data_IF_188266996676
#
_entry.id   IF_188266996676
#
_cell.length_a   1.000
_cell.length_b   1.000
_cell.length_c   1.000
_cell.angle_alpha   90.00
_cell.angle_beta   90.00
_cell.angle_gamma   90.00
#
_symmetry.space_group_name_H-M   'P 1'
#
loop_
_entity.id
_entity.type
_entity.pdbx_description
1 polymer ?
#
# COMPACT_ATOMS: atom_id res chain seq x y z
N UNK A 1 -21.14 12.51 -6.52
CA UNK A 1 -20.07 13.00 -6.90
C UNK A 1 -19.85 12.83 -8.64
N UNK A 2 -18.92 14.25 -8.90
CA UNK A 2 -19.10 13.83 -10.67
C UNK A 2 -18.66 12.88 -11.27
N UNK A 3 -19.04 12.32 -12.18
CA UNK A 3 -19.05 10.92 -13.15
C UNK A 3 -18.86 11.81 -14.71
N UNK A 4 -17.88 11.19 -15.11
CA UNK A 4 -17.91 11.22 -16.95
C UNK A 4 -17.44 9.61 -17.72
N UNK A 5 -18.54 9.96 -18.59
CA UNK A 5 -18.58 8.47 -19.02
C UNK A 5 -17.23 9.04 -20.42
N UNK A 6 -16.74 7.81 -20.72
CA UNK A 6 -15.72 7.85 -21.69
C UNK A 6 -15.65 6.59 -22.53
N UNK A 7 -14.98 6.47 -23.61
CA UNK A 7 -15.66 5.28 -24.49
C UNK A 7 -14.55 4.27 -23.62
N UNK A 8 -15.09 3.10 -23.26
CA UNK A 8 -14.38 1.76 -22.79
C UNK A 8 -13.69 0.98 -23.38
N UNK A 9 -12.54 0.00 -23.34
CA UNK A 9 -12.44 -1.37 -23.71
C UNK A 9 -13.06 -2.05 -24.26
N UNK A 10 -13.03 -3.33 -24.92
CA UNK A 10 -13.94 -4.22 -25.21
C UNK A 10 -13.22 -5.28 -24.19
N UNK A 11 -14.26 -6.03 -23.56
CA UNK A 11 -13.55 -7.14 -23.30
C UNK A 11 -12.92 -8.08 -23.32
N UNK A 12 -12.94 -8.15 -24.89
CA UNK A 12 -10.92 -9.12 -25.54
C UNK A 12 -9.99 -7.96 -24.92
N UNK A 13 -10.01 -6.69 -25.27
CA UNK A 13 -8.65 -5.56 -25.26
C UNK A 13 -8.70 -5.62 -23.28
N UNK A 14 -9.92 -5.66 -22.57
CA UNK A 14 -9.50 -5.49 -21.39
C UNK A 14 -8.94 -6.93 -20.29
N UNK A 15 -9.27 -8.49 -21.14
CA UNK A 15 -8.34 -9.28 -20.20
C UNK A 15 -7.19 -8.86 -20.92
N UNK A 16 -6.73 -8.55 -22.12
CA UNK A 16 -5.60 -8.62 -22.70
C UNK A 16 -4.52 -7.75 -22.25
N UNK A 17 -5.14 -6.64 -21.48
CA UNK A 17 -4.79 -5.27 -20.54
C UNK A 17 -3.97 -5.95 -19.40
N UNK A 18 -5.44 -6.37 -18.79
CA UNK A 18 -5.13 -6.97 -17.42
C UNK A 18 -3.93 -7.87 -17.17
N UNK A 19 -3.70 -8.75 -18.53
CA UNK A 19 -2.82 -10.16 -18.58
C UNK A 19 -1.31 -9.46 -18.72
N UNK A 20 -1.50 -8.23 -19.28
CA UNK A 20 0.31 -7.23 -19.39
C UNK A 20 0.55 -6.94 -17.95
N UNK A 21 -0.76 -6.28 -17.62
CA UNK A 21 -0.71 -5.51 -15.85
C UNK A 21 0.08 -6.70 -15.16
N UNK A 22 -0.54 -7.76 -15.16
CA UNK A 22 -0.63 -9.16 -14.31
C UNK A 22 1.48 -9.54 -14.22
N UNK A 23 1.27 -9.88 -15.66
CA UNK A 23 2.71 -10.27 -16.03
C UNK A 23 4.25 -9.37 -15.81
N UNK A 24 3.49 -8.14 -15.83
CA UNK A 24 4.26 -7.18 -16.03
C UNK A 24 4.62 -6.71 -14.11
N UNK A 25 3.53 -6.99 -13.62
CA UNK A 25 3.55 -6.44 -11.66
C UNK A 25 4.41 -8.00 -11.51
N UNK A 26 4.02 -9.13 -11.40
CA UNK A 26 4.50 -10.36 -11.35
C UNK A 26 6.34 -10.14 -11.37
N UNK A 27 6.33 -9.68 -12.57
CA UNK A 27 8.29 -9.43 -12.78
C UNK A 27 8.55 -8.71 -12.03
N UNK A 28 7.82 -7.16 -12.06
CA UNK A 28 8.47 -6.31 -11.33
C UNK A 28 8.52 -6.45 -9.97
N UNK A 29 7.76 -6.88 -9.03
CA UNK A 29 7.69 -6.82 -8.05
C UNK A 29 8.44 -8.26 -6.83
N UNK A 30 9.12 -9.27 -7.77
CA UNK A 30 9.55 -10.29 -7.50
C UNK A 30 11.28 -9.69 -7.68
N UNK A 31 11.33 -8.86 -8.28
CA UNK A 31 12.51 -8.10 -8.09
C UNK A 31 12.84 -7.04 -7.61
N UNK A 32 11.77 -6.23 -6.76
CA UNK A 32 11.87 -4.92 -6.35
C UNK A 32 10.92 -5.39 -4.50
N UNK A 33 10.42 -6.10 -4.64
CA UNK A 33 9.59 -6.83 -3.53
C UNK A 33 11.03 -6.14 -2.08
N UNK A 34 11.83 -6.02 -1.82
CA UNK A 34 12.63 -6.02 -0.89
C UNK A 34 12.68 -4.40 -0.53
N UNK A 35 12.77 -3.92 -1.87
CA UNK A 35 13.12 -2.57 -1.84
C UNK A 35 11.63 -1.75 -1.33
N UNK A 36 10.39 -2.51 -1.75
CA UNK A 36 9.21 -2.02 -1.78
C UNK A 36 8.62 -2.01 -0.24
N UNK A 37 8.80 -3.39 0.39
CA UNK A 37 8.98 -3.31 1.80
C UNK A 37 10.00 -2.71 2.49
N UNK A 38 10.58 -2.27 2.08
CA UNK A 38 11.90 -1.53 2.80
C UNK A 38 12.46 -2.30 4.05
N UNK A 39 12.75 -3.49 3.65
CA UNK A 39 13.32 -4.41 4.60
C UNK A 39 14.63 -4.28 4.87
N UNK A 40 15.01 -3.56 6.61
CA UNK A 40 15.89 -3.70 6.51
C UNK A 40 16.97 -4.90 6.54
N UNK A 41 18.45 -4.67 6.94
CA UNK A 41 19.33 -5.73 6.75
C UNK A 41 19.70 -6.58 7.85
N UNK A 42 18.73 -5.98 8.99
CA UNK A 42 19.28 -6.61 10.55
C UNK A 42 17.84 -7.62 10.76
N UNK A 43 17.54 -7.73 9.51
CA UNK A 43 16.31 -8.60 9.36
C UNK A 43 16.71 -9.55 8.41
N UNK A 44 16.72 -11.04 8.54
CA UNK A 44 16.60 -12.10 7.80
C UNK A 44 15.56 -12.47 7.08
N UNK A 45 14.65 -11.97 6.19
CA UNK A 45 13.49 -12.56 5.70
C UNK A 45 13.68 -13.42 4.50
N UNK A 46 14.13 -14.29 4.96
CA UNK A 46 14.65 -15.53 4.39
C UNK A 46 14.22 -16.61 5.24
N UNK A 47 14.19 -16.03 6.61
CA UNK A 47 14.58 -16.87 7.69
C UNK A 47 13.17 -18.02 7.99
N UNK A 48 13.11 -19.24 7.65
CA UNK A 48 11.94 -19.93 8.62
C UNK A 48 11.83 -20.44 9.66
N UNK A 49 12.35 -19.64 10.78
CA UNK A 49 12.73 -19.35 12.15
C UNK A 49 11.04 -18.24 12.33
N UNK A 50 10.21 -18.54 13.40
CA UNK A 50 8.91 -18.75 13.55
C UNK A 50 8.85 -17.28 14.03
N UNK A 51 10.21 -16.65 14.97
CA UNK A 51 10.60 -15.61 15.65
C UNK A 51 10.94 -14.50 14.96
N UNK A 52 11.55 -14.90 13.63
CA UNK A 52 12.30 -13.86 12.81
C UNK A 52 10.92 -13.36 11.25
N UNK A 53 10.03 -14.83 11.34
CA UNK A 53 8.92 -14.19 10.23
C UNK A 53 7.67 -13.13 11.36
N UNK A 54 8.30 -13.39 12.53
CA UNK A 54 7.00 -12.45 13.42
C UNK A 54 8.43 -11.30 13.73
N UNK A 55 8.76 -10.87 13.68
CA UNK A 55 9.62 -9.47 13.70
C UNK A 55 9.08 -9.16 12.27
N UNK A 56 9.43 -10.07 11.52
CA UNK A 56 9.17 -9.09 9.93
C UNK A 56 7.88 -8.72 9.42
N UNK A 57 6.82 -9.49 10.15
CA UNK A 57 5.27 -8.97 9.90
C UNK A 57 4.94 -7.99 11.44
N UNK A 58 5.97 -7.71 12.48
CA UNK A 58 5.77 -6.34 13.35
C UNK A 58 6.34 -5.65 12.55
N UNK A 59 7.21 -5.15 11.87
CA UNK A 59 7.80 -4.20 11.23
C UNK A 59 7.16 -3.74 9.69
N UNK A 60 6.20 -4.89 9.04
CA UNK A 60 5.82 -4.32 8.23
C UNK A 60 4.28 -3.83 8.84
N UNK A 61 3.74 -4.03 9.50
CA UNK A 61 2.43 -3.58 10.11
C UNK A 61 2.80 -2.15 10.74
N UNK A 62 4.39 -1.69 11.30
CA UNK A 62 4.58 -0.56 11.48
C UNK A 62 5.00 -0.05 10.13
N UNK A 63 5.81 -0.06 9.54
CA UNK A 63 5.79 -0.02 8.12
C UNK A 63 4.36 0.88 7.16
N UNK A 64 3.50 -0.27 7.18
CA UNK A 64 2.32 0.40 6.28
C UNK A 64 1.38 1.58 7.24
N UNK A 65 1.19 1.59 8.52
CA UNK A 65 0.67 2.39 9.67
C UNK A 65 1.30 3.64 9.39
N UNK A 66 2.42 3.86 9.35
CA UNK A 66 3.16 5.06 9.53
C UNK A 66 3.28 5.73 7.69
N UNK A 67 2.89 4.68 7.02
CA UNK A 67 3.40 4.86 5.38
C UNK A 67 1.50 5.74 4.56
N UNK A 68 0.90 6.24 5.63
CA UNK A 68 -0.40 6.77 5.48
C UNK A 68 0.03 8.50 5.27
N UNK A 69 -1.05 8.88 4.15
CA UNK A 69 -0.63 10.36 3.69
C UNK A 69 1.06 10.88 3.49
N UNK A 70 1.64 9.88 3.28
CA UNK A 70 3.05 10.70 3.58
C UNK A 70 4.17 10.33 2.36
N UNK A 71 4.91 11.04 1.90
CA UNK A 71 5.85 10.70 0.81
C UNK A 71 6.61 9.16 0.88
N UNK A 72 6.57 7.92 0.12
CA UNK A 72 6.88 7.01 0.29
C UNK A 72 8.85 6.89 0.32
N UNK A 73 9.50 7.68 0.00
CA UNK A 73 10.60 7.80 0.14
C UNK A 73 11.36 7.84 1.57
N UNK A 74 9.98 8.91 2.38
CA UNK A 74 10.81 9.49 3.50
C UNK A 74 10.22 8.39 4.76
N UNK A 75 9.12 7.77 4.56
CA UNK A 75 8.43 6.90 5.14
C UNK A 75 9.89 5.50 5.04
N UNK A 76 10.08 5.11 4.02
CA UNK A 76 11.12 4.01 3.92
C UNK A 76 12.27 4.51 4.62
N UNK A 77 13.01 5.70 4.63
CA UNK A 77 13.89 6.55 5.25
C UNK A 77 13.60 5.85 6.67
N UNK A 78 12.75 7.01 7.31
CA UNK A 78 11.88 6.00 8.87
C UNK A 78 11.89 5.09 9.22
N UNK A 79 11.53 4.22 8.32
CA UNK A 79 11.07 3.13 8.89
C UNK A 79 12.55 2.35 9.36
N UNK A 80 13.55 2.17 8.07
CA UNK A 80 14.18 1.59 8.14
C UNK A 80 15.45 2.09 9.54
N UNK A 81 15.27 3.34 9.74
CA UNK A 81 16.15 4.10 10.62
C UNK A 81 15.54 3.90 12.14
N UNK A 82 13.73 3.72 12.44
CA UNK A 82 13.53 3.78 13.48
C UNK A 82 13.60 2.03 13.75
N UNK A 83 14.15 0.62 12.82
CA UNK A 83 14.48 -0.03 12.96
C UNK A 83 15.56 -0.26 13.28
N UNK A 84 16.52 0.21 12.89
CA UNK A 84 18.00 0.14 12.98
C UNK A 84 18.51 0.41 14.22
N UNK A 85 17.77 1.71 14.82
CA UNK A 85 18.09 2.15 16.00
C UNK A 85 17.25 1.74 16.99
N UNK A 86 16.53 1.15 16.83
CA UNK A 86 15.53 0.25 18.08
C UNK A 86 15.28 -1.55 17.93
N UNK A 87 15.57 -1.47 16.94
CA UNK A 87 15.65 -3.03 16.54
C UNK A 87 14.86 -4.15 17.93
N UNK A 88 15.31 -4.96 18.43
CA UNK A 88 14.58 -5.49 19.44
C UNK A 88 13.53 -4.95 20.33
N UNK A 89 13.66 -3.95 20.97
CA UNK A 89 12.41 -3.00 21.37
C UNK A 89 11.51 -2.27 20.75
N UNK A 90 11.73 -2.60 19.49
CA UNK A 90 10.86 -1.81 18.57
C UNK A 90 9.56 -3.21 18.24
N UNK A 91 10.30 -4.15 18.04
CA UNK A 91 9.43 -5.16 17.70
C UNK A 91 8.57 -6.10 18.45
N UNK A 92 9.57 -6.33 19.78
CA UNK A 92 9.13 -6.95 21.18
C UNK A 92 8.32 -6.08 22.27
N UNK A 93 9.16 -4.92 22.65
CA UNK A 93 8.66 -3.96 23.67
C UNK A 93 8.47 -2.60 23.61
N UNK A 94 7.73 -1.79 21.98
CA UNK A 94 7.81 -0.62 21.05
C UNK A 94 7.39 0.37 22.41
N UNK A 95 6.89 0.21 24.10
CA UNK A 95 6.08 1.10 24.45
C UNK A 95 7.62 1.15 25.71
N UNK A 96 8.66 0.65 25.56
CA UNK A 96 9.98 1.09 26.38
C UNK A 96 10.39 2.18 25.93
N UNK A 97 10.50 2.48 24.54
CA UNK A 97 11.13 3.51 23.50
C UNK A 97 10.02 4.86 23.71
N UNK A 98 10.81 5.88 24.43
CA UNK A 98 10.48 6.97 24.33
C UNK A 98 9.99 8.12 23.52
N UNK A 99 8.78 8.55 23.53
CA UNK A 99 8.62 9.86 22.39
C UNK A 99 9.52 10.59 22.04
N UNK A 100 10.53 10.97 23.01
CA UNK A 100 11.70 12.28 22.33
C UNK A 100 12.43 11.61 22.13
N UNK A 101 13.23 9.91 22.02
CA UNK A 101 13.72 9.31 21.31
C UNK A 101 13.35 9.06 19.43
N UNK A 102 11.61 8.77 19.68
CA UNK A 102 11.38 8.62 18.25
C UNK A 102 11.23 9.80 17.18
N UNK A 103 11.27 11.24 18.18
CA UNK A 103 10.74 12.51 17.59
C UNK A 103 12.01 12.71 16.96
N UNK A 104 13.35 12.11 17.83
CA UNK A 104 14.37 12.80 17.31
C UNK A 104 14.89 11.96 15.75
N UNK A 105 14.35 10.44 15.79
CA UNK A 105 14.70 10.16 14.69
C UNK A 105 13.96 10.69 13.38
N UNK A 106 12.83 11.08 14.10
CA UNK A 106 11.50 11.64 13.01
C UNK A 106 11.92 13.22 12.16
N UNK A 107 12.29 13.69 13.43
CA UNK A 107 12.92 15.05 13.07
C UNK A 107 14.33 14.95 12.06
N UNK A 108 15.20 13.91 12.09
CA UNK A 108 16.33 14.32 11.49
C UNK A 108 15.55 13.19 10.01
N UNK A 109 14.84 12.88 10.04
CA UNK A 109 14.40 12.55 8.87
C UNK A 109 14.01 13.35 7.94
N UNK A 110 12.87 13.63 8.32
CA UNK A 110 11.75 14.90 8.23
C UNK A 110 13.03 16.36 7.49
N UNK A 111 13.56 17.12 8.68
CA UNK A 111 14.24 18.08 8.33
C UNK A 111 13.52 19.29 9.18
N UNK A 112 14.14 20.27 9.83
CA UNK A 112 13.65 21.09 10.45
C UNK A 112 12.36 22.24 9.99
N UNK A 113 12.49 22.21 8.73
CA UNK A 113 11.41 22.89 7.72
C UNK A 113 10.84 22.01 6.49
N UNK A 114 9.58 21.58 6.88
CA UNK A 114 8.62 21.57 6.33
C UNK A 114 8.89 20.38 5.24
N UNK A 115 9.95 19.79 5.40
CA UNK A 115 10.24 18.41 4.56
C UNK A 115 9.00 17.68 4.94
N UNK A 116 8.00 17.34 3.94
CA UNK A 116 6.87 16.98 3.50
C UNK A 116 6.80 15.03 3.83
N UNK A 117 7.83 14.87 4.92
CA UNK A 117 7.04 13.41 5.43
C UNK A 117 5.34 13.04 5.33
N UNK A 118 4.70 14.58 5.48
CA UNK A 118 2.99 14.74 5.02
C UNK A 118 2.64 16.27 4.75
N UNK A 119 1.89 15.31 3.52
CA UNK A 119 1.15 16.49 2.74
C UNK A 119 0.62 17.83 3.49
N UNK A 120 1.35 19.07 4.28
CA UNK A 120 0.45 19.86 4.94
C UNK A 120 -0.82 20.05 4.57
N UNK A 121 -0.90 19.91 3.68
CA UNK A 121 -2.54 20.96 2.99
C UNK A 121 -3.98 19.90 3.61
N UNK A 122 -3.62 18.50 3.79
CA UNK A 122 -4.86 17.25 3.87
C UNK A 122 -5.46 17.63 4.44
N UNK A 123 -5.27 17.69 5.65
CA UNK A 123 -5.41 17.66 7.54
C UNK A 123 -5.57 18.98 8.36
N UNK A 124 -5.86 19.95 7.91
CA UNK A 124 -6.53 21.21 8.46
C UNK A 124 -5.54 21.58 9.94
N UNK A 125 -4.20 21.93 9.42
CA UNK A 125 -3.30 22.43 10.82
C UNK A 125 -3.02 21.25 11.87
N UNK A 126 -3.10 19.74 11.83
CA UNK A 126 -2.72 19.17 12.74
C UNK A 126 -1.09 18.77 11.92
N UNK A 127 -0.33 18.96 13.09
CA UNK A 127 0.85 18.63 12.78
C UNK A 127 1.48 17.33 12.70
N UNK A 128 2.26 17.42 11.42
CA UNK A 128 2.97 15.97 10.80
C UNK A 128 3.31 14.93 11.93
N UNK A 129 4.17 15.34 13.01
CA UNK A 129 4.36 15.11 14.04
C UNK A 129 3.18 14.40 14.90
N UNK A 130 2.31 14.40 15.08
CA UNK A 130 1.34 13.92 16.57
C UNK A 130 0.69 13.09 15.60
N UNK A 131 0.08 13.05 13.88
CA UNK A 131 -0.20 11.99 13.21
C UNK A 131 0.78 10.67 13.42
N UNK A 132 2.37 10.80 13.58
CA UNK A 132 3.01 9.83 13.20
C UNK A 132 3.09 9.36 14.69
N UNK A 133 3.00 10.18 16.01
CA UNK A 133 2.94 9.59 17.47
C UNK A 133 1.64 8.76 17.77
N UNK A 134 0.75 9.01 16.73
CA UNK A 134 -1.04 8.56 17.14
C UNK A 134 -0.64 7.20 16.25
N UNK A 135 -0.13 7.23 15.00
CA UNK A 135 0.13 5.66 14.76
C UNK A 135 1.00 4.70 15.31
N UNK A 136 1.72 5.20 16.08
CA UNK A 136 3.10 4.67 16.23
C UNK A 136 2.50 3.91 17.67
N UNK A 137 1.39 5.15 18.37
CA UNK A 137 1.01 4.69 19.82
C UNK A 137 0.21 3.36 19.49
N UNK A 138 -1.01 3.37 18.05
CA UNK A 138 -2.11 2.58 17.71
C UNK A 138 -0.53 1.22 17.51
N UNK A 139 0.04 0.84 16.87
CA UNK A 139 1.34 -0.18 16.76
C UNK A 139 1.74 -0.69 18.26
N UNK A 140 2.10 0.31 19.05
CA UNK A 140 2.62 0.02 20.16
C UNK A 140 1.52 -0.39 20.80
N UNK A 141 -0.03 -0.29 21.25
CA UNK A 141 -1.16 -0.68 21.54
C UNK A 141 -1.18 -2.14 21.30
N UNK A 142 -1.14 -2.66 19.99
CA UNK A 142 -1.45 -3.48 19.43
C UNK A 142 -0.20 -4.86 20.15
N UNK A 143 1.04 -4.44 19.60
CA UNK A 143 2.27 -5.38 20.10
C UNK A 143 1.66 -5.73 21.61
N UNK A 144 1.64 -4.72 22.60
CA UNK A 144 1.14 -4.75 24.27
C UNK A 144 -0.25 -5.70 24.33
N UNK A 145 -0.77 -5.32 22.98
CA UNK A 145 -2.40 -6.32 23.27
C UNK A 145 -1.67 -7.69 22.94
N UNK A 146 -1.15 -8.18 21.82
CA UNK A 146 -0.28 -9.33 21.62
C UNK A 146 0.13 -10.01 23.04
N UNK A 147 1.03 -9.68 23.34
CA UNK A 147 1.94 -10.34 24.60
C UNK A 147 0.72 -9.95 25.80
N UNK A 148 -0.46 -9.41 26.31
CA UNK A 148 -0.87 -9.68 27.45
C UNK A 148 -2.02 -10.83 27.01
N UNK A 149 -2.30 -11.12 25.31
CA UNK A 149 -2.90 -11.79 25.32
C UNK A 149 -2.44 -13.78 24.99
N UNK A 150 -1.02 -13.57 25.18
CA UNK A 150 0.29 -14.60 24.81
C UNK A 150 0.01 -14.94 23.85
N UNK A 151 -0.24 -13.98 22.63
CA UNK A 151 -0.48 -14.10 21.06
C UNK A 151 0.94 -14.31 20.49
N UNK A 152 0.87 -14.92 19.25
CA UNK A 152 1.91 -14.66 18.44
C UNK A 152 1.23 -13.85 17.43
N UNK A 153 1.91 -13.21 16.53
CA UNK A 153 1.05 -12.40 15.59
C UNK A 153 1.10 -13.17 14.04
N UNK A 154 2.05 -14.12 14.11
CA UNK A 154 2.61 -15.09 12.68
C UNK A 154 1.51 -15.72 12.98
N UNK A 155 0.70 -16.10 13.88
CA UNK A 155 -0.34 -17.41 14.02
C UNK A 155 -1.30 -16.89 14.22
N UNK A 156 -1.58 -15.55 14.58
CA UNK A 156 -3.18 -14.60 14.10
C UNK A 156 -2.85 -14.76 12.97
N UNK A 157 -2.21 -13.94 12.02
CA UNK A 157 -1.92 -14.00 10.19
C UNK A 157 -1.96 -14.94 9.64
N UNK A 158 -1.63 -16.14 10.15
CA UNK A 158 -2.05 -17.70 9.35
C UNK A 158 -3.41 -17.97 9.74
N UNK A 159 -3.95 -18.17 11.22
CA UNK A 159 -5.32 -18.24 11.61
C UNK A 159 -6.25 -17.72 10.62
N UNK A 160 -6.27 -16.47 10.47
CA UNK A 160 -7.35 -15.40 9.77
C UNK A 160 -6.63 -15.62 8.19
N UNK A 161 -5.97 -15.81 7.64
CA UNK A 161 -5.68 -15.82 6.63
C UNK A 161 -6.02 -17.65 6.00
N UNK A 162 -6.12 -18.58 6.46
CA UNK A 162 -6.68 -19.79 6.66
C UNK A 162 -8.04 -20.15 6.90
N UNK A 163 -8.56 -19.58 7.47
CA UNK A 163 -10.22 -19.42 8.01
C UNK A 163 -10.71 -18.63 6.98
N UNK A 164 -10.02 -17.27 7.35
CA UNK A 164 -10.95 -16.22 6.62
C UNK A 164 -10.91 -15.46 5.41
N UNK A 165 -9.38 -15.97 4.92
CA UNK A 165 -9.04 -15.43 3.70
C UNK A 165 -8.36 -14.84 3.93
N UNK A 166 -7.91 -13.53 2.57
CA UNK A 166 -7.22 -12.23 2.82
C UNK A 166 -7.90 -11.43 3.41
N UNK A 167 -9.17 -11.06 3.31
CA UNK A 167 -10.15 -10.46 3.60
C UNK A 167 -10.88 -10.23 5.31
N UNK A 168 -10.29 -11.81 5.46
CA UNK A 168 -10.77 -12.08 7.08
C UNK A 168 -9.62 -11.20 7.63
N UNK A 169 -8.13 -11.42 7.70
CA UNK A 169 -7.28 -10.75 7.89
C UNK A 169 -7.20 -9.40 7.92
N UNK A 170 -7.65 -8.64 6.88
CA UNK A 170 -8.35 -7.54 6.63
C UNK A 170 -9.18 -6.68 7.69
N UNK A 171 -10.28 -7.49 7.54
CA UNK A 171 -11.36 -6.86 8.22
C UNK A 171 -10.77 -7.05 9.58
N UNK A 172 -10.09 -8.28 10.52
CA UNK A 172 -9.74 -7.89 11.84
C UNK A 172 -8.36 -7.06 12.08
N UNK A 173 -7.39 -6.43 11.36
CA UNK A 173 -7.09 -5.57 11.14
C UNK A 173 -7.60 -4.23 11.47
N UNK A 174 -8.43 -4.23 10.66
CA UNK A 174 -9.67 -2.84 10.46
C UNK A 174 -10.08 -2.71 11.75
N UNK A 175 -10.51 -3.45 11.93
CA UNK A 175 -11.90 -3.23 13.07
C UNK A 175 -11.55 -3.41 14.45
N UNK A 176 -9.44 -3.96 14.91
CA UNK A 176 -9.18 -4.37 15.82
C UNK A 176 -9.54 -3.31 16.82
N UNK A 177 -9.85 -3.14 18.02
CA UNK A 177 -9.92 -2.39 18.59
C UNK A 177 -8.66 -0.93 18.89
N UNK A 178 -7.89 -1.54 19.24
CA UNK A 178 -6.04 -0.78 19.44
C UNK A 178 -6.14 -0.27 17.86
N UNK A 179 -5.87 -0.72 17.06
CA UNK A 179 -5.05 -0.50 15.54
C UNK A 179 -6.03 0.26 15.02
N UNK A 180 -7.71 0.47 14.84
CA UNK A 180 -8.67 1.16 14.17
C UNK A 180 -7.94 2.69 14.12
N UNK A 181 -7.98 3.56 15.60
CA UNK A 181 -7.31 4.58 15.54
C UNK A 181 -6.04 4.68 14.87
N UNK A 182 -5.38 3.85 14.28
CA UNK A 182 -3.96 3.79 13.47
C UNK A 182 -4.05 4.06 12.12
N UNK A 183 -5.86 3.52 11.58
CA UNK A 183 -5.92 3.83 10.35
C UNK A 183 -6.70 4.96 9.75
N UNK A 184 -6.22 5.56 8.64
CA UNK A 184 -6.65 6.51 7.68
C UNK A 184 -7.78 5.58 7.17
N UNK A 185 -9.36 6.29 7.26
CA UNK A 185 -10.33 5.86 6.82
C UNK A 185 -10.93 4.18 6.87
N UNK A 186 -12.45 4.49 6.33
CA UNK A 186 -12.95 3.35 6.58
C UNK A 186 -12.47 1.90 5.95
N UNK A 187 -11.72 2.05 4.99
CA UNK A 187 -10.98 0.90 4.20
C UNK A 187 -9.57 1.63 3.53
N UNK A 188 -8.93 1.36 4.74
CA UNK A 188 -7.66 1.91 4.37
C UNK A 188 -6.22 0.57 3.99
N UNK A 189 -6.33 1.60 2.78
CA UNK A 189 -5.46 1.16 1.48
C UNK A 189 -4.00 0.41 2.36
N UNK A 190 -3.70 0.99 3.56
CA UNK A 190 -2.23 0.91 4.34
C UNK A 190 -2.52 -0.72 5.04
N UNK A 191 -3.94 -1.09 5.64
CA UNK A 191 -3.81 -2.49 5.88
C UNK A 191 -4.32 -3.20 4.66
N UNK A 192 -4.52 -3.22 3.22
CA UNK A 192 -4.78 -3.87 2.20
C UNK A 192 -3.62 -3.92 1.95
N UNK A 193 -2.43 -3.19 2.10
CA UNK A 193 -1.20 -3.47 1.44
C UNK A 193 -0.37 -4.92 2.42
N UNK A 194 -0.55 -4.58 3.60
CA UNK A 194 0.01 -5.22 4.81
C UNK A 194 -0.64 -6.71 4.63
N UNK A 195 -1.93 -7.00 4.24
CA UNK A 195 -2.57 -7.89 3.89
C UNK A 195 -1.72 -8.33 2.72
N UNK A 196 -1.99 -8.17 2.09
CA UNK A 196 -1.05 -8.46 0.56
C UNK A 196 0.08 -8.88 0.82
N UNK A 197 1.04 -8.57 1.41
CA UNK A 197 2.50 -8.40 1.44
C UNK A 197 2.60 -10.03 2.88
N UNK A 198 1.85 -9.49 3.50
CA UNK A 198 2.00 -10.86 3.70
C UNK A 198 1.49 -12.20 3.49
N UNK A 199 0.40 -12.01 2.32
CA UNK A 199 0.04 -13.41 1.33
C UNK A 199 1.44 -13.60 1.10
N UNK A 200 1.68 -12.36 -0.09
CA UNK A 200 3.05 -12.48 -0.91
C UNK A 200 3.87 -13.81 -0.24
N UNK A 201 4.62 -12.65 1.31
CA UNK A 201 6.04 -13.51 2.04
C UNK A 201 5.61 -14.65 2.28
N UNK A 202 4.40 -15.21 2.54
CA UNK A 202 4.23 -17.04 3.26
C UNK A 202 4.30 -17.57 1.73
N UNK A 203 3.47 -17.41 1.07
CA UNK A 203 3.24 -17.94 0.04
C UNK A 203 4.38 -18.23 -1.28
N UNK A 204 5.34 -17.01 -1.29
CA UNK A 204 6.33 -16.80 -2.41
C UNK A 204 8.26 -16.60 -2.30
N UNK A 205 7.87 -16.30 -0.67
CA UNK A 205 9.28 -16.19 0.09
C UNK A 205 9.40 -17.42 1.22
N UNK A 206 8.14 -17.48 2.26
CA UNK A 206 8.48 -18.60 3.03
C UNK A 206 8.10 -20.08 2.44
N UNK A 207 7.74 -20.11 1.30
CA UNK A 207 7.02 -21.02 0.64
C UNK A 207 5.96 -21.90 1.45
N UNK A 208 5.11 -21.32 2.16
CA UNK A 208 4.00 -21.81 2.89
C UNK A 208 2.71 -21.13 1.68
N UNK A 209 1.87 -22.06 1.43
CA UNK A 209 0.93 -21.78 0.89
C UNK A 209 -0.59 -21.66 1.42
N UNK A 210 -0.31 -20.78 2.51
CA UNK A 210 -1.49 -20.11 3.56
C UNK A 210 -2.40 -19.72 3.16
N UNK A 211 -2.63 -19.22 1.83
CA UNK A 211 -3.72 -18.63 1.33
C UNK A 211 -3.45 -18.32 -0.06
N UNK A 212 -4.95 -18.30 -1.17
CA UNK A 212 -4.68 -18.41 -2.89
C UNK A 212 -3.86 -16.76 -3.08
N UNK A 213 -3.15 -16.78 -3.80
CA UNK A 213 -2.76 -15.54 -4.68
C UNK A 213 -4.35 -15.14 -5.21
N UNK A 214 -4.90 -15.74 -5.72
CA UNK A 214 -6.02 -14.99 -6.38
C UNK A 214 -7.39 -14.21 -5.59
N UNK A 215 -7.28 -14.53 -4.06
CA UNK A 215 -7.31 -13.64 -3.18
C UNK A 215 -7.31 -12.78 -2.84
N UNK A 216 -5.96 -12.24 -3.37
CA UNK A 216 -5.46 -10.94 -2.41
C UNK A 216 -6.67 -9.65 -2.96
N UNK A 217 -6.46 -8.95 -1.81
CA UNK A 217 -7.09 -7.62 -1.87
C UNK A 217 -6.55 -6.43 -3.44
N UNK A 218 -7.57 -5.70 -4.04
CA UNK A 218 -7.30 -4.78 -5.03
C UNK A 218 -6.56 -3.61 -4.18
N UNK A 219 -5.57 -3.15 -4.52
CA UNK A 219 -5.30 -1.95 -3.77
C UNK A 219 -5.07 -0.81 -4.83
N UNK A 220 -6.43 0.44 -4.63
CA UNK A 220 -6.59 1.17 -5.57
C UNK A 220 -6.34 2.65 -5.40
N UNK A 221 -5.41 2.99 -5.83
CA UNK A 221 -5.02 4.71 -5.17
C UNK A 221 -4.83 5.39 -6.77
N UNK A 222 -4.07 6.12 -6.61
CA UNK A 222 -4.37 7.65 -7.40
C UNK A 222 -3.34 7.48 -8.55
N UNK A 223 -2.36 6.28 -8.34
CA UNK A 223 -1.90 6.04 -9.53
C UNK A 223 -2.35 4.87 -10.26
N UNK A 224 -2.42 3.92 -9.64
CA UNK A 224 -3.70 3.07 -10.20
C UNK A 224 -4.74 3.28 -10.26
N UNK A 225 -5.78 3.79 -10.14
CA UNK A 225 -7.03 4.63 -10.99
C UNK A 225 -6.68 5.42 -11.61
N UNK A 226 -5.55 6.01 -11.81
CA UNK A 226 -5.12 6.84 -13.34
C UNK A 226 -4.82 5.50 -14.58
N UNK A 227 -4.47 4.91 -14.09
CA UNK A 227 -3.77 3.45 -15.33
C UNK A 227 -5.28 3.30 -15.59
N UNK A 228 -5.89 2.74 -14.96
CA UNK A 228 -7.36 2.61 -14.98
C UNK A 228 -8.25 3.06 -15.88
N UNK A 229 -8.05 4.89 -15.55
CA UNK A 229 -9.17 5.60 -16.18
C UNK A 229 -7.96 6.11 -18.04
N UNK A 230 -7.01 6.44 -17.49
CA UNK A 230 -6.40 6.44 -18.95
C UNK A 230 -6.34 4.92 -19.77
N UNK A 231 -6.67 4.03 -19.74
CA UNK A 231 -6.60 2.95 -20.75
C UNK A 231 -7.46 2.75 -21.24
N UNK A 232 -8.68 3.99 -20.52
CA UNK A 232 -10.11 3.57 -21.13
C UNK A 232 -10.97 1.70 -20.56
N UNK A 233 -9.81 1.41 -19.29
CA UNK A 233 -10.74 -0.17 -19.32
C UNK A 233 -12.36 0.42 -18.08
N UNK A 234 -11.89 1.54 -17.76
CA UNK A 234 -13.54 1.97 -17.27
C UNK A 234 -14.13 2.60 -18.12
N UNK A 235 -15.52 2.20 -18.22
CA UNK A 235 -16.85 3.13 -18.75
C UNK A 235 -17.20 4.65 -18.23
N UNK A 236 -17.24 4.61 -16.50
CA UNK A 236 -17.35 5.86 -16.22
C UNK A 236 -16.04 5.72 -15.36
N UNK A 237 -15.63 7.17 -15.30
CA UNK A 237 -14.70 7.95 -14.36
C UNK A 237 -15.14 8.51 -13.06
N UNK A 238 -15.15 8.79 -11.53
CA UNK A 238 -15.51 9.65 -10.65
C UNK A 238 -14.10 10.68 -10.51
N UNK A 239 -14.43 12.04 -10.55
CA UNK A 239 -13.53 13.00 -10.33
C UNK A 239 -13.84 13.74 -9.18
N UNK A 240 -12.75 14.72 -8.70
CA UNK A 240 -13.77 15.21 -7.29
C UNK A 240 -13.86 17.08 -8.18
N UNK A 241 -15.08 17.34 -7.77
CA UNK A 241 -16.02 18.62 -8.35
C UNK A 241 -14.75 19.98 -8.11
N UNK A 242 -13.93 19.85 -6.87
CA UNK A 242 -13.28 21.18 -6.70
C UNK A 242 -11.74 20.92 -7.72
N UNK A 243 -11.88 20.06 -8.22
CA UNK A 243 -10.18 19.51 -8.55
C UNK A 243 -10.93 18.50 -9.75
N UNK A 244 -11.00 19.16 -10.94
CA UNK A 244 -11.37 18.49 -11.97
C UNK A 244 -10.57 17.61 -12.47
N UNK A 245 -10.45 16.62 -12.76
CA UNK A 245 -9.30 15.21 -13.59
C UNK A 245 -8.27 15.09 -12.72
N UNK A 246 -8.75 14.82 -11.71
CA UNK A 246 -8.01 14.07 -9.95
C UNK A 246 -9.92 13.33 -9.87
N UNK A 247 -8.79 12.09 -9.82
CA UNK A 247 -9.65 10.81 -10.08
C UNK A 247 -9.72 10.27 -8.35
N UNK A 248 -10.72 9.51 -8.36
CA UNK A 248 -11.41 9.36 -6.96
C UNK A 248 -10.90 7.68 -7.04
N UNK A 249 -9.85 7.23 -7.05
CA UNK A 249 -9.41 6.02 -7.18
C UNK A 249 -10.14 5.08 -6.04
N UNK A 250 -10.31 5.36 -4.57
CA UNK A 250 -10.94 4.67 -3.61
C UNK A 250 -12.60 4.50 -4.19
N UNK A 251 -13.09 5.20 -4.43
CA UNK A 251 -14.38 5.16 -5.21
C UNK A 251 -14.40 4.14 -6.29
N UNK A 252 -13.46 4.33 -6.98
CA UNK A 252 -13.30 3.42 -8.39
C UNK A 252 -13.31 2.01 -8.02
N UNK A 253 -12.58 1.81 -7.04
CA UNK A 253 -12.38 0.30 -6.55
C UNK A 253 -12.96 -0.67 -6.60
N UNK A 254 -14.18 -0.47 -6.09
CA UNK A 254 -15.66 -1.99 -6.45
C UNK A 254 -15.60 -2.00 -8.00
N UNK A 255 -15.23 -1.18 -9.06
CA UNK A 255 -15.39 -1.36 -10.37
C UNK A 255 -14.16 -2.16 -10.97
N UNK A 256 -12.99 -1.89 -10.28
CA UNK A 256 -12.15 -2.55 -10.86
C UNK A 256 -12.11 -3.62 -9.96
N UNK A 257 -12.42 -4.24 -8.91
CA UNK A 257 -12.02 -5.38 -8.34
C UNK A 257 -13.27 -6.57 -9.42
N UNK A 258 -14.38 -5.67 -9.48
CA UNK A 258 -14.97 -6.50 -10.54
C UNK A 258 -14.42 -6.85 -11.67
N UNK A 259 -13.93 -5.66 -12.34
CA UNK A 259 -13.31 -6.51 -13.54
C UNK A 259 -12.21 -7.27 -13.46
N UNK A 260 -10.99 -7.42 -12.35
CA UNK A 260 -10.54 -8.24 -12.12
C UNK A 260 -10.64 -9.59 -12.16
N UNK A 261 -11.53 -9.85 -11.45
CA UNK A 261 -12.17 -10.60 -11.10
C UNK A 261 -13.00 -11.59 -12.04
N UNK A 262 -13.95 -11.02 -13.33
CA UNK A 262 -14.17 -11.49 -14.10
C UNK A 262 -13.41 -11.78 -14.93
N UNK A 263 -12.01 -11.39 -14.95
CA UNK A 263 -11.29 -12.36 -15.92
C UNK A 263 -10.13 -12.92 -15.68
N UNK A 264 -10.94 -13.18 -13.92
CA UNK A 264 -9.78 -14.09 -13.52
C UNK A 264 -8.22 -13.60 -12.84
N UNK A 265 -7.81 -12.67 -12.75
CA UNK A 265 -6.68 -12.21 -12.95
C UNK A 265 -6.11 -11.71 -11.28
N UNK A 266 -5.02 -11.87 -10.69
CA UNK A 266 -4.45 -11.71 -9.46
C UNK A 266 -4.38 -10.47 -9.20
N UNK A 267 -5.24 -9.71 -8.31
CA UNK A 267 -5.51 -8.36 -7.98
C UNK A 267 -3.98 -7.76 -7.58
N UNK A 268 -3.49 -8.44 -6.79
CA UNK A 268 -2.26 -8.23 -6.14
C UNK A 268 -1.12 -7.75 -7.23
N UNK A 269 -1.47 -8.80 -8.34
CA UNK A 269 -0.15 -8.68 -9.64
C UNK A 269 -0.65 -7.20 -9.98
N UNK A 270 -1.73 -7.62 -10.53
CA UNK A 270 -2.48 -6.14 -11.31
C UNK A 270 -1.94 -4.85 -11.03
N UNK A 271 -2.18 -4.95 -9.88
CA UNK A 271 -1.93 -3.41 -8.85
C UNK A 271 -0.98 -2.99 -8.88
N UNK A 272 -0.06 -4.30 -8.85
CA UNK A 272 1.58 -3.76 -9.01
C UNK A 272 2.31 -3.85 -10.77
N UNK A 273 1.39 -3.92 -11.62
CA UNK A 273 1.87 -4.09 -12.72
C UNK A 273 0.94 -2.32 -13.40
N UNK A 274 0.03 -2.15 -12.89
CA UNK A 274 -0.28 -0.45 -12.77
C UNK A 274 0.31 0.55 -12.29
N UNK A 275 0.57 0.02 -10.89
CA UNK A 275 1.71 0.72 -10.22
C UNK A 275 2.96 1.25 -10.80
N UNK A 276 3.55 -0.08 -11.42
CA UNK A 276 4.64 0.24 -11.83
C UNK A 276 4.69 0.90 -13.36
N UNK A 277 4.14 0.90 -14.03
CA UNK A 277 4.17 1.74 -14.97
C UNK A 277 3.99 3.69 -14.95
N UNK A 278 3.32 3.78 -13.83
CA UNK A 278 3.79 4.80 -12.99
C UNK A 278 5.09 5.21 -12.85
N UNK A 279 5.44 4.38 -11.53
CA UNK A 279 6.88 4.58 -11.37
C UNK A 279 7.94 4.75 -12.46
N UNK A 280 7.94 3.68 -13.45
CA UNK A 280 8.57 3.84 -15.06
C UNK A 280 8.59 4.72 -15.30
N UNK A 281 7.71 5.69 -15.45
CA UNK A 281 7.50 7.14 -16.30
C UNK A 281 6.78 6.78 -17.10
N UNK A 282 5.42 5.55 -17.78
CA UNK A 282 4.72 5.52 -18.83
C UNK A 282 3.70 6.37 -18.29
N UNK A 283 3.33 6.35 -17.14
CA UNK A 283 1.27 7.41 -17.25
C UNK A 283 2.21 8.14 -16.09
N UNK A 284 3.38 8.38 -15.86
CA UNK A 284 3.07 9.86 -15.75
C UNK A 284 2.34 11.08 -15.57
N UNK A 285 2.25 12.02 -14.61
CA UNK A 285 1.21 13.05 -15.24
C UNK A 285 1.51 14.39 -15.89
N UNK A 286 2.76 14.71 -16.26
CA UNK A 286 3.65 15.74 -16.85
C UNK A 286 4.08 15.42 -18.51
N UNK A 287 5.13 14.02 -18.29
CA UNK A 287 5.56 13.34 -19.76
C UNK A 287 5.26 12.04 -19.81
N UNK A 288 4.38 11.22 -19.81
CA UNK A 288 4.51 9.79 -19.88
C UNK A 288 4.90 9.34 -21.25
N UNK A 289 5.55 8.34 -20.86
CA UNK A 289 6.60 7.91 -22.19
C UNK A 289 5.72 6.65 -22.38
N UNK A 290 4.43 6.99 -23.36
CA UNK A 290 3.70 5.95 -24.52
C UNK A 290 4.28 5.49 -25.02
N UNK A 291 5.64 5.72 -25.74
CA UNK A 291 6.11 4.95 -26.74
C UNK A 291 6.63 3.58 -26.38
N UNK A 292 7.29 3.67 -25.05
CA UNK A 292 7.38 2.42 -24.80
C UNK A 292 6.72 1.69 -23.86
N UNK A 293 5.53 2.22 -23.56
CA UNK A 293 4.66 1.73 -22.63
C UNK A 293 4.24 0.01 -23.21
N UNK A 294 4.05 -1.18 -22.01
CA UNK A 294 3.84 -2.09 -22.72
C UNK A 294 2.44 -2.32 -22.76
N UNK A 295 1.33 -1.24 -22.61
CA UNK A 295 0.02 -1.35 -22.41
C UNK A 295 -0.49 -0.48 -23.75
N UNK A 296 0.60 0.28 -24.38
CA UNK A 296 0.03 1.59 -24.91
C UNK A 296 -0.53 1.33 -26.56
N UNK A 297 -0.26 -0.02 -27.26
CA UNK A 297 -1.57 -0.47 -28.22
C UNK A 297 -2.70 -0.49 -27.67
N UNK A 298 -3.26 -1.16 -26.73
CA UNK A 298 -4.27 -1.06 -26.19
C UNK A 298 -4.75 0.50 -25.09
N UNK A 299 -3.77 1.67 -24.97
CA UNK A 299 -4.05 2.59 -24.43
C UNK A 299 -5.33 2.87 -25.06
N UNK A 300 -6.98 4.13 -24.39
CA UNK A 300 -7.00 5.22 -25.33
C UNK A 300 -6.53 6.63 -24.99
N UNK A 301 -5.66 6.69 -23.92
CA UNK A 301 -5.18 7.35 -23.70
C UNK A 301 -5.37 8.69 -22.76
N UNK A 302 -6.38 8.57 -22.59
CA UNK A 302 -7.36 9.68 -21.98
C UNK A 302 -6.47 10.21 -20.98
N UNK A 303 -5.01 11.01 -21.06
CA UNK A 303 -4.35 11.87 -20.39
C UNK A 303 -4.75 13.06 -19.41
N UNK A 304 -5.66 13.15 -19.59
CA UNK A 304 -6.43 14.18 -18.86
C UNK A 304 -6.82 13.95 -17.13
N UNK A 305 -6.65 12.44 -17.00
CA UNK A 305 -6.68 12.20 -15.84
C UNK A 305 -5.27 12.34 -14.85
N UNK A 306 -5.81 12.63 -13.69
CA UNK A 306 -4.73 13.36 -13.34
C UNK A 306 -4.53 12.52 -11.41
N UNK A 307 -3.62 11.83 -10.77
CA UNK A 307 -3.99 11.12 -9.40
C UNK A 307 -3.44 12.63 -8.57
N UNK A 308 -2.69 13.78 -9.31
CA UNK A 308 -1.97 15.17 -8.45
C UNK A 308 -2.57 16.84 -9.56
N UNK A 309 -2.73 17.50 -8.58
CA UNK A 309 -2.81 18.54 -9.38
C UNK A 309 -1.41 19.04 -9.10
N UNK A 310 -0.49 19.18 -10.18
CA UNK A 310 0.25 19.91 -9.70
C UNK A 310 0.15 21.77 -9.82
N UNK A 311 0.39 21.97 -8.39
CA UNK A 311 0.02 23.71 -8.39
C UNK A 311 1.62 24.35 -8.74
N UNK A 312 1.11 24.99 -10.12
CA UNK A 312 2.14 26.02 -10.39
C UNK A 312 1.96 27.32 -9.41
N UNK A 313 3.09 27.64 -8.96
CA UNK A 313 3.63 28.48 -7.79
C UNK A 313 3.18 30.03 -8.48
#
# INVERSE_FOLDING_TARGET
MPREKQQSLSDKEKEKLLTILEKDGRTKRFKRWKEHMAIPSNLDVFSKDKDEQEKILRYLLLRVLINQQARFEKVREMSIRISEEFTDVLLSEPYKISESELFKVFKDVAGEKGSSLYRVGALGGIKPISLFSYRFKAYEGFIRWLKENKLNFVDVVVKQLQENKPIGLFNFLNTHPVLESGWVGNDPKACRMFVNWAVFLFNEIWKQEISKMKETLMIVDGHVGKVFCRTGTLEEVLYEKRRPYIIQASKMRPWIEEIVSRFEKIPFYVDNGAFYLFEDGHCSDLEPNCKDCPVNKLCKKYLKWTAYQIWEE
#
